data_IF_011549009212
#
_entry.id   IF_011549009212
#
_cell.length_a   1.000
_cell.length_b   1.000
_cell.length_c   1.000
_cell.angle_alpha   90.00
_cell.angle_beta   90.00
_cell.angle_gamma   90.00
#
_symmetry.space_group_name_H-M   'P 1'
#
loop_
_entity.id
_entity.type
_entity.pdbx_description
1 polymer ?
#
# COMPACT_ATOMS: atom_id res chain seq x y z
N UNK A 1 6.83 -0.09 -27.87
CA UNK A 1 5.61 -0.89 -27.13
C UNK A 1 4.33 0.07 -27.01
N UNK A 2 3.33 0.06 -27.83
CA UNK A 2 2.09 0.69 -27.45
C UNK A 2 1.04 0.77 -26.15
N UNK A 3 1.01 1.96 -25.78
CA UNK A 3 0.73 1.89 -24.29
C UNK A 3 -1.14 1.22 -24.50
N UNK A 4 -1.52 -0.06 -23.79
CA UNK A 4 -2.74 -0.84 -23.96
C UNK A 4 -3.66 -0.01 -22.34
N UNK A 5 -2.79 0.56 -21.75
CA UNK A 5 -3.75 1.21 -20.20
C UNK A 5 -4.41 3.09 -21.30
N UNK A 6 -5.71 2.86 -20.95
CA UNK A 6 -6.59 4.13 -20.77
C UNK A 6 -6.17 4.76 -19.78
N UNK A 7 -5.60 6.01 -20.78
CA UNK A 7 -5.59 7.34 -20.26
C UNK A 7 -6.17 8.39 -20.47
N UNK A 8 -7.47 8.66 -19.44
CA UNK A 8 -8.04 9.50 -19.37
C UNK A 8 -8.04 10.49 -18.59
N UNK A 9 -8.40 11.94 -18.76
CA UNK A 9 -8.13 13.30 -17.94
C UNK A 9 -9.48 13.60 -16.78
N UNK A 10 -9.81 12.17 -16.04
CA UNK A 10 -11.12 12.08 -14.97
C UNK A 10 -10.51 11.49 -14.56
N UNK A 11 -10.61 11.83 -12.70
CA UNK A 11 -10.57 10.66 -11.45
C UNK A 11 -11.28 9.21 -11.18
N UNK A 12 -10.38 8.37 -11.32
CA UNK A 12 -10.95 7.12 -10.81
C UNK A 12 -11.11 6.10 -13.02
N UNK A 13 -10.16 6.79 -13.38
CA UNK A 13 -10.19 6.33 -15.28
C UNK A 13 -10.21 4.91 -14.92
N UNK A 14 -9.01 4.37 -14.03
CA UNK A 14 -8.90 2.74 -13.75
C UNK A 14 -10.31 1.87 -13.10
N UNK A 15 -10.84 1.27 -13.36
CA UNK A 15 -11.95 0.42 -12.94
C UNK A 15 -11.54 -0.57 -12.20
N UNK A 16 -10.17 -1.68 -13.69
CA UNK A 16 -9.60 -2.69 -13.40
C UNK A 16 -8.43 -2.30 -13.82
N UNK A 17 -7.34 -2.61 -12.53
CA UNK A 17 -6.26 -2.45 -12.63
C UNK A 17 -5.45 -3.35 -13.58
N UNK A 18 -4.35 -2.48 -14.00
CA UNK A 18 -3.58 -2.85 -15.27
C UNK A 18 -2.53 -3.43 -15.16
N UNK A 19 -1.92 -4.86 -15.20
CA UNK A 19 -1.15 -5.25 -14.94
C UNK A 19 0.18 -5.27 -16.00
N UNK A 20 1.41 -5.15 -15.28
CA UNK A 20 2.77 -5.09 -16.75
C UNK A 20 3.69 -6.13 -15.54
N UNK A 21 4.37 -6.97 -16.31
CA UNK A 21 5.37 -7.60 -15.87
C UNK A 21 6.60 -6.87 -16.54
N UNK A 22 7.77 -6.97 -15.81
CA UNK A 22 9.02 -7.15 -16.50
C UNK A 22 10.25 -7.16 -15.78
N UNK A 23 11.22 -8.25 -16.56
CA UNK A 23 12.23 -8.67 -16.01
C UNK A 23 13.16 -7.87 -15.33
N UNK A 24 13.89 -8.30 -13.90
CA UNK A 24 14.33 -7.56 -13.28
C UNK A 24 15.94 -7.88 -14.40
N UNK A 25 16.64 -6.69 -14.76
CA UNK A 25 17.90 -6.91 -15.18
C UNK A 25 19.22 -7.06 -14.03
N UNK A 26 19.88 -8.20 -14.10
CA UNK A 26 21.05 -8.75 -12.92
C UNK A 26 22.12 -9.16 -14.11
N UNK A 27 23.06 -8.70 -13.67
CA UNK A 27 24.61 -8.80 -14.30
C UNK A 27 25.05 -9.95 -13.78
N UNK A 28 24.76 -10.05 -12.35
CA UNK A 28 25.29 -11.67 -11.80
C UNK A 28 25.54 -12.59 -12.41
N UNK A 29 23.61 -12.84 -13.17
CA UNK A 29 23.07 -13.96 -13.15
C UNK A 29 24.09 -14.47 -14.66
N UNK A 30 24.18 -13.45 -15.72
CA UNK A 30 25.48 -13.66 -16.87
C UNK A 30 26.64 -14.15 -16.76
N UNK A 31 27.42 -13.88 -15.42
CA UNK A 31 28.69 -14.28 -14.77
C UNK A 31 28.34 -15.56 -14.28
N UNK A 32 27.10 -16.07 -13.24
CA UNK A 32 26.87 -17.38 -12.93
C UNK A 32 26.86 -18.03 -13.81
N UNK A 33 25.69 -17.96 -14.90
CA UNK A 33 25.52 -18.91 -16.30
C UNK A 33 26.69 -19.03 -16.98
N UNK A 34 27.94 -18.30 -17.04
CA UNK A 34 29.24 -18.20 -18.11
C UNK A 34 29.74 -19.73 -16.85
N UNK A 35 29.90 -19.81 -15.66
CA UNK A 35 30.73 -20.55 -14.51
C UNK A 35 29.92 -21.71 -14.37
N UNK A 36 28.98 -22.12 -14.69
CA UNK A 36 27.91 -23.33 -14.54
C UNK A 36 27.29 -23.50 -16.39
N UNK A 37 27.87 -22.97 -16.72
CA UNK A 37 27.19 -23.37 -18.46
C UNK A 37 26.13 -23.80 -18.73
N UNK A 38 25.07 -22.73 -18.10
CA UNK A 38 23.66 -22.30 -18.10
C UNK A 38 23.02 -22.79 -19.22
N UNK A 39 22.06 -23.00 -19.91
CA UNK A 39 21.62 -23.19 -21.37
C UNK A 39 20.73 -21.72 -21.22
N UNK A 40 19.95 -21.55 -20.38
CA UNK A 40 19.24 -20.03 -19.96
C UNK A 40 19.26 -19.17 -19.36
N UNK A 41 19.44 -17.96 -19.10
CA UNK A 41 19.10 -17.32 -17.86
C UNK A 41 17.93 -16.68 -17.54
N UNK A 42 17.08 -16.98 -16.53
CA UNK A 42 15.86 -16.46 -15.83
C UNK A 42 15.87 -15.50 -15.24
N UNK A 43 15.37 -14.61 -15.29
CA UNK A 43 15.39 -13.21 -14.86
C UNK A 43 13.98 -13.32 -13.63
N UNK A 44 14.45 -12.67 -12.56
CA UNK A 44 13.18 -12.48 -11.50
C UNK A 44 12.51 -11.14 -11.89
N UNK A 45 11.20 -11.29 -11.99
CA UNK A 45 10.31 -10.29 -12.70
C UNK A 45 9.65 -9.64 -11.19
N UNK A 46 9.35 -8.39 -11.91
CA UNK A 46 8.40 -7.27 -11.07
C UNK A 46 7.28 -6.83 -11.75
N UNK A 47 6.07 -7.03 -11.17
CA UNK A 47 4.92 -7.16 -11.40
C UNK A 47 4.77 -5.61 -10.83
N UNK A 48 4.27 -4.57 -11.89
CA UNK A 48 3.23 -3.36 -11.67
C UNK A 48 2.24 -3.13 -11.82
N UNK A 49 1.17 -3.13 -10.88
CA UNK A 49 0.02 -3.07 -10.93
C UNK A 49 -0.41 -1.35 -11.49
N UNK A 50 -1.35 -1.11 -12.06
CA UNK A 50 -1.43 0.61 -12.23
C UNK A 50 -2.58 0.57 -11.42
N UNK A 51 -2.99 1.13 -10.14
CA UNK A 51 -3.89 1.17 -9.35
C UNK A 51 -4.63 2.94 -9.51
N UNK A 52 -5.82 2.58 -9.64
CA UNK A 52 -6.70 4.38 -9.78
C UNK A 52 -5.85 4.93 -8.54
N UNK A 53 -6.15 6.18 -8.96
CA UNK A 53 -5.49 7.37 -8.19
C UNK A 53 -6.47 7.68 -6.48
N UNK A 54 -5.53 7.36 -6.11
CA UNK A 54 -6.93 8.02 -4.34
C UNK A 54 -7.06 9.37 -4.61
N UNK A 55 -8.15 9.43 -3.44
CA UNK A 55 -8.58 10.46 -3.51
C UNK A 55 -9.20 11.75 -2.15
N UNK A 56 -9.08 12.58 -1.65
CA UNK A 56 -9.43 12.76 -0.19
C UNK A 56 -10.88 11.95 0.09
N UNK A 57 -11.03 11.79 1.58
CA UNK A 57 -12.33 10.84 1.76
C UNK A 57 -12.52 9.11 1.24
N UNK A 58 -11.95 8.96 0.61
CA UNK A 58 -11.73 7.02 0.11
C UNK A 58 -11.89 6.47 0.84
N UNK A 59 -11.07 6.57 2.52
CA UNK A 59 -11.69 5.52 3.33
C UNK A 59 -12.54 5.28 3.98
N UNK A 60 -13.30 6.57 3.66
CA UNK A 60 -14.68 6.65 4.45
C UNK A 60 -15.83 6.49 3.92
N UNK A 61 -15.52 5.83 1.70
CA UNK A 61 -16.12 6.13 1.01
C UNK A 61 -16.75 4.75 1.02
N UNK A 62 -18.16 4.27 0.80
CA UNK A 62 -18.28 2.72 0.48
C UNK A 62 -18.20 2.97 -0.96
N UNK A 63 -17.57 1.52 -1.85
CA UNK A 63 -17.82 1.54 -3.33
C UNK A 63 -16.21 1.76 -3.54
N UNK A 64 -15.70 2.49 -4.78
CA UNK A 64 -14.55 2.41 -5.23
C UNK A 64 -12.95 2.72 -4.11
N UNK A 65 -13.26 3.59 -2.96
CA UNK A 65 -12.40 4.03 -2.13
C UNK A 65 -12.07 2.97 -1.48
N UNK A 66 -13.02 1.73 -1.02
CA UNK A 66 -12.60 0.50 -0.40
C UNK A 66 -11.85 -0.40 -1.77
N UNK A 67 -12.32 -0.79 -2.92
CA UNK A 67 -11.83 -1.37 -4.20
C UNK A 67 -10.33 -1.09 -4.17
N UNK A 68 -9.98 0.26 -4.03
CA UNK A 68 -8.57 0.91 -4.20
C UNK A 68 -7.49 0.61 -2.57
N UNK A 69 -8.30 0.59 -1.98
CA UNK A 69 -7.45 -0.06 -0.39
C UNK A 69 -7.23 -1.31 -0.49
N UNK A 70 -8.33 -2.10 -1.86
CA UNK A 70 -7.63 -3.62 -1.53
C UNK A 70 -6.79 -3.94 -2.25
N UNK A 71 -6.76 -2.91 -3.63
CA UNK A 71 -5.82 -3.26 -4.51
C UNK A 71 -3.97 -2.88 -3.94
N UNK A 72 -3.99 -1.80 -3.03
CA UNK A 72 -2.95 -1.88 -1.98
C UNK A 72 -2.98 -2.75 -1.23
N UNK A 73 -3.60 -3.21 -0.38
CA UNK A 73 -2.73 -4.44 0.05
C UNK A 73 -2.54 -5.87 -0.71
N UNK A 74 -2.52 -5.94 -1.60
CA UNK A 74 -2.57 -7.15 -2.02
C UNK A 74 -0.71 -7.10 -3.08
N UNK A 75 -0.08 -5.69 -2.68
CA UNK A 75 1.25 -5.63 -3.36
C UNK A 75 2.14 -5.41 -2.47
N UNK A 76 3.24 -6.00 -2.26
CA UNK A 76 4.31 -5.73 -1.44
C UNK A 76 4.99 -4.33 -1.25
N UNK A 77 4.84 -3.23 -2.36
CA UNK A 77 5.59 -2.13 -2.79
C UNK A 77 4.41 -1.19 -3.27
N UNK A 78 4.45 -0.13 -2.34
CA UNK A 78 3.63 1.16 -3.53
C UNK A 78 5.06 2.08 -4.02
N UNK A 79 4.27 2.47 -5.28
CA UNK A 79 5.20 3.98 -6.03
C UNK A 79 4.23 5.17 -6.31
N UNK A 80 4.18 5.91 -5.23
CA UNK A 80 3.75 7.69 -5.56
C UNK A 80 3.74 8.15 -6.37
N UNK A 81 3.26 8.67 -7.70
CA UNK A 81 3.57 9.28 -8.46
C UNK A 81 2.92 10.31 -8.48
N UNK A 82 3.44 11.56 -7.90
CA UNK A 82 3.10 12.90 -7.59
C UNK A 82 2.81 13.98 -8.91
N UNK A 83 2.28 14.69 -9.15
CA UNK A 83 3.11 15.59 -10.13
C UNK A 83 2.86 16.81 -9.87
N UNK A 84 4.62 16.91 -10.30
CA UNK A 84 5.51 18.23 -9.76
C UNK A 84 5.71 19.75 -11.10
N UNK A 85 4.46 19.74 -12.12
CA UNK A 85 4.41 20.71 -13.06
C UNK A 85 3.12 21.08 -13.59
N UNK A 86 3.06 22.36 -14.36
CA UNK A 86 1.75 23.01 -14.44
C UNK A 86 1.50 22.44 -15.89
N UNK A 87 0.29 22.07 -16.15
CA UNK A 87 -0.20 21.84 -17.76
C UNK A 87 -1.49 22.07 -17.95
N UNK A 88 -2.09 23.24 -18.32
CA UNK A 88 -3.76 23.62 -18.36
C UNK A 88 -4.07 22.42 -19.25
N UNK A 89 -4.15 21.46 -20.23
CA UNK A 89 -4.13 20.76 -20.80
C UNK A 89 -4.77 19.43 -19.66
N UNK A 90 -4.06 19.31 -18.64
CA UNK A 90 -4.38 18.44 -17.63
C UNK A 90 -5.14 18.57 -16.21
N UNK A 91 -6.16 18.35 -16.03
CA UNK A 91 -6.72 18.36 -15.08
C UNK A 91 -6.32 18.19 -13.69
N UNK A 92 -6.18 18.90 -12.65
CA UNK A 92 -5.75 18.91 -11.58
C UNK A 92 -7.48 18.01 -10.39
N UNK A 93 -7.48 16.97 -9.91
CA UNK A 93 -8.71 16.66 -9.21
C UNK A 93 -8.86 17.83 -7.90
N UNK A 94 -8.00 18.31 -7.36
CA UNK A 94 -7.90 19.25 -6.51
C UNK A 94 -8.22 21.42 -6.91
N UNK A 95 -7.85 20.94 -8.45
CA UNK A 95 -7.78 22.33 -8.65
C UNK A 95 -6.42 23.10 -8.38
N UNK A 96 -5.74 22.66 -7.90
CA UNK A 96 -4.45 23.51 -7.90
C UNK A 96 -2.96 22.56 -7.30
N UNK A 97 -2.21 22.44 -8.13
CA UNK A 97 -1.25 22.03 -7.92
C UNK A 97 0.26 22.38 -6.80
N UNK A 98 -0.59 21.01 -5.69
CA UNK A 98 0.16 21.37 -4.53
C UNK A 98 0.88 19.86 -3.90
N UNK A 99 2.40 19.19 -4.81
CA UNK A 99 3.05 18.19 -4.56
C UNK A 99 2.57 17.70 -3.05
N UNK A 100 3.29 18.53 -2.53
CA UNK A 100 3.28 18.23 -0.59
C UNK A 100 1.79 18.11 0.01
N UNK A 101 1.09 18.70 -0.49
CA UNK A 101 -0.63 18.69 0.00
C UNK A 101 -1.09 16.88 -0.72
N UNK A 102 -0.77 16.64 -2.02
CA UNK A 102 -1.40 15.27 -2.45
C UNK A 102 -0.61 14.30 -2.00
N UNK A 103 0.81 14.31 -1.06
CA UNK A 103 1.36 13.31 -0.63
C UNK A 103 0.77 13.03 0.94
N UNK A 104 0.65 14.10 1.36
CA UNK A 104 0.25 14.14 2.77
C UNK A 104 -1.47 13.93 3.01
N UNK A 105 -2.19 13.95 1.86
CA UNK A 105 -3.15 13.05 1.62
C UNK A 105 -3.41 11.59 1.52
N UNK A 106 -2.46 11.53 0.68
CA UNK A 106 -2.73 9.67 0.46
C UNK A 106 -2.26 9.43 1.84
N UNK A 107 -1.11 9.80 2.32
CA UNK A 107 -0.65 9.68 3.57
C UNK A 107 -1.60 8.97 4.85
N UNK A 108 -2.53 10.28 4.71
CA UNK A 108 -3.77 10.36 5.58
C UNK A 108 -4.50 9.44 5.12
N UNK A 109 -4.81 9.39 4.29
CA UNK A 109 -5.89 8.68 3.76
C UNK A 109 -5.37 6.92 4.42
N UNK A 110 -4.05 6.52 3.66
CA UNK A 110 -3.55 5.47 4.12
C UNK A 110 -3.88 4.87 5.72
N UNK A 111 -3.23 5.76 6.25
CA UNK A 111 -3.42 5.42 7.68
C UNK A 111 -4.53 5.91 8.93
N UNK A 112 -5.87 6.69 7.90
CA UNK A 112 -6.72 6.27 8.50
C UNK A 112 -7.32 4.22 8.04
N UNK A 113 -7.08 3.91 6.93
CA UNK A 113 -7.28 2.87 6.03
C UNK A 113 -6.91 1.85 7.13
N UNK A 114 -5.50 2.08 7.97
CA UNK A 114 -5.29 1.37 8.77
C UNK A 114 -5.69 1.09 10.23
N UNK A 115 -5.92 2.16 10.83
CA UNK A 115 -7.03 2.78 11.93
C UNK A 115 -7.87 1.82 12.07
N UNK A 116 -8.65 2.06 10.87
CA UNK A 116 -10.19 1.24 10.92
C UNK A 116 -9.57 0.23 10.58
N UNK A 117 -8.89 -0.76 10.43
CA UNK A 117 -8.77 -2.11 10.07
C UNK A 117 -8.49 -2.51 11.59
N UNK A 118 -7.30 -2.03 12.34
CA UNK A 118 -7.41 -2.27 13.51
C UNK A 118 -8.33 -2.55 14.61
N UNK A 119 -9.55 -1.39 14.08
CA UNK A 119 -10.63 -0.91 14.86
C UNK A 119 -11.62 -2.17 14.67
N UNK A 120 -11.81 -2.25 13.94
CA UNK A 120 -12.65 -3.64 13.43
C UNK A 120 -12.12 -4.62 13.72
N UNK A 121 -10.91 -4.83 14.57
CA UNK A 121 -10.75 -6.28 15.16
C UNK A 121 -10.57 -6.63 16.61
N UNK A 122 -10.76 -5.20 17.02
CA UNK A 122 -10.70 -5.13 18.46
C UNK A 122 -12.22 -6.04 18.98
N UNK A 123 -13.28 -5.76 18.58
CA UNK A 123 -14.98 -6.47 19.00
C UNK A 123 -14.13 -8.31 19.00
N UNK A 124 -13.64 -8.65 18.71
CA UNK A 124 -13.48 -10.13 18.15
C UNK A 124 -12.15 -10.22 19.67
N UNK A 125 -10.86 -9.47 19.51
CA UNK A 125 -10.18 -10.01 20.06
C UNK A 125 -10.57 -9.72 21.69
N UNK A 126 -10.96 -8.63 21.71
CA UNK A 126 -11.66 -8.27 23.66
C UNK A 126 -12.68 -10.02 23.89
N UNK A 127 -13.46 -10.25 23.12
CA UNK A 127 -14.33 -11.72 23.28
C UNK A 127 -13.38 -12.60 22.92
N UNK A 128 -12.65 -12.94 22.74
CA UNK A 128 -11.56 -13.96 23.05
C UNK A 128 -10.73 -13.72 24.22
N UNK A 129 -10.42 -12.65 24.81
CA UNK A 129 -9.66 -11.95 25.75
C UNK A 129 -10.77 -12.63 27.22
N UNK A 130 -12.12 -12.12 26.87
CA UNK A 130 -13.01 -12.62 27.88
C UNK A 130 -13.02 -14.50 28.20
N UNK A 131 -12.62 -14.96 27.21
CA UNK A 131 -12.53 -15.96 27.20
C UNK A 131 -11.22 -16.91 27.52
N UNK A 132 -10.15 -15.84 28.43
CA UNK A 132 -9.05 -16.23 28.80
C UNK A 132 -7.65 -16.84 27.65
N UNK A 133 -7.92 -16.14 26.58
CA UNK A 133 -7.37 -15.97 25.51
C UNK A 133 -6.13 -15.05 25.40
N UNK A 134 -4.94 -15.07 26.17
CA UNK A 134 -3.86 -14.29 26.60
C UNK A 134 -2.64 -13.78 25.12
N UNK A 135 -3.21 -14.42 24.06
CA UNK A 135 -2.32 -13.96 22.75
C UNK A 135 -3.42 -12.76 22.50
N UNK A 136 -4.81 -12.75 22.32
CA UNK A 136 -6.38 -12.00 22.48
C UNK A 136 -5.03 -10.28 22.96
N UNK A 137 -5.29 -10.56 24.57
CA UNK A 137 -4.84 -9.66 25.15
C UNK A 137 -3.41 -8.74 24.82
N UNK A 138 -2.07 -9.62 24.19
CA UNK A 138 -1.58 -9.50 23.99
C UNK A 138 -1.55 -8.17 22.79
N UNK A 139 -2.38 -8.86 21.27
CA UNK A 139 -2.50 -7.83 20.41
C UNK A 139 -3.91 -6.91 20.40
N UNK A 140 -4.20 -7.01 22.04
CA UNK A 140 -5.12 -5.61 22.49
C UNK A 140 -4.23 -4.44 22.69
N UNK A 141 -3.09 -4.66 23.48
CA UNK A 141 -2.07 -3.94 23.92
C UNK A 141 -1.59 -3.15 22.53
N UNK A 142 -0.98 -4.56 21.85
CA UNK A 142 -0.61 -3.65 20.74
C UNK A 142 -1.15 -3.17 19.37
N UNK A 143 -2.72 -3.48 19.55
CA UNK A 143 -3.35 -1.98 18.52
C UNK A 143 -3.82 -0.70 19.30
N UNK A 144 -3.83 -0.94 20.68
CA UNK A 144 -3.53 0.37 21.21
C UNK A 144 -2.83 1.53 20.80
N UNK A 145 -1.33 0.41 21.13
CA UNK A 145 0.06 1.27 21.37
C UNK A 145 0.32 1.69 19.60
N UNK A 146 -0.18 0.65 18.51
CA UNK A 146 -0.41 1.02 17.33
C UNK A 146 -1.37 2.56 16.82
N UNK A 147 -2.67 2.45 17.30
CA UNK A 147 -3.44 3.14 17.51
C UNK A 147 -2.82 5.10 18.39
N UNK A 148 -1.94 4.86 19.18
CA UNK A 148 -1.43 5.74 19.86
C UNK A 148 -0.78 6.49 19.00
N UNK A 149 0.06 5.77 18.82
CA UNK A 149 1.58 6.18 17.82
C UNK A 149 1.09 6.86 16.49
N UNK A 150 0.28 6.12 15.68
CA UNK A 150 -0.61 6.93 14.71
C UNK A 150 -1.12 8.40 14.98
N UNK A 151 -1.64 8.28 16.19
CA UNK A 151 -2.42 10.10 16.06
C UNK A 151 -1.03 10.83 16.77
N UNK A 152 0.12 10.16 16.93
CA UNK A 152 1.28 10.73 17.24
C UNK A 152 2.08 11.63 16.61
N UNK A 153 2.11 10.60 15.32
CA UNK A 153 2.53 10.99 13.71
C UNK A 153 4.28 10.03 13.67
N UNK A 154 4.06 9.37 14.70
CA UNK A 154 4.88 8.25 15.45
C UNK A 154 5.47 7.24 13.90
N UNK A 155 6.13 7.18 13.10
CA UNK A 155 6.42 5.72 12.55
C UNK A 155 6.31 4.47 13.15
N UNK A 156 5.59 3.82 12.30
CA UNK A 156 5.70 1.80 12.74
C UNK A 156 7.51 1.51 13.03
N UNK A 157 8.11 2.34 12.31
CA UNK A 157 9.14 1.53 12.47
C UNK A 157 10.57 2.04 13.42
N UNK A 158 9.84 3.40 13.81
CA UNK A 158 10.11 3.64 15.36
C UNK A 158 9.45 2.88 16.35
N UNK A 159 8.70 1.82 16.32
CA UNK A 159 8.79 1.19 17.51
C UNK A 159 9.38 -0.09 17.97
N UNK A 160 9.72 -0.66 18.84
CA UNK A 160 10.47 -1.54 19.22
C UNK A 160 9.57 -3.00 19.02
N UNK A 161 9.57 -3.72 17.88
CA UNK A 161 8.69 -5.13 18.09
C UNK A 161 9.12 -6.01 18.02
N UNK A 162 8.77 -7.44 18.57
CA UNK A 162 9.01 -8.59 19.22
C UNK A 162 8.93 -8.93 17.11
N UNK A 163 9.09 -10.90 16.79
CA UNK A 163 8.86 -11.00 15.62
C UNK A 163 7.58 -11.66 15.54
N UNK A 164 6.78 -11.93 17.14
CA UNK A 164 5.50 -12.16 17.22
C UNK A 164 4.82 -11.26 16.62
N UNK A 165 4.96 -9.81 17.18
CA UNK A 165 4.50 -8.56 16.96
C UNK A 165 4.14 -8.06 15.20
N UNK A 166 5.14 -8.13 14.98
CA UNK A 166 5.85 -7.87 13.41
C UNK A 166 5.34 -9.12 12.52
N UNK A 167 4.77 -9.77 12.65
CA UNK A 167 4.17 -10.89 12.17
C UNK A 167 2.63 -10.71 12.03
N UNK A 168 2.03 -10.26 13.25
CA UNK A 168 1.03 -10.12 13.79
C UNK A 168 0.54 -8.52 12.93
N UNK A 169 1.21 -7.40 12.77
CA UNK A 169 1.25 -6.38 11.80
C UNK A 169 1.18 -6.43 10.35
N UNK A 170 2.09 -7.43 9.52
CA UNK A 170 2.16 -8.02 8.25
C UNK A 170 0.64 -8.81 8.03
N UNK A 171 -0.08 -8.90 8.85
CA UNK A 171 -1.67 -9.35 8.51
C UNK A 171 -2.67 -8.21 8.11
N UNK A 172 -2.56 -6.88 8.36
CA UNK A 172 -3.00 -5.49 7.84
C UNK A 172 -2.37 -5.78 6.47
#
# INVERSE_FOLDING_TARGET
>A
QTSIAQAENYPFCTIEPNVGEVDVPDNRLFRLSNISSSEKIIHTRITFVDIAGLVEGASKGEGLGNQFLGNIREVDALVHIVRCFEDENITHVNGIIDPIRDIETINTELLLSDIESLEKRIPNLEKKERGGDKDATKKLKLIDILIDNFNTDKKIEDIDLSEEEDKFIKEF
#
